data_IF_707920271294
#
_entry.id   IF_707920271294
#
_cell.length_a   1.000
_cell.length_b   1.000
_cell.length_c   1.000
_cell.angle_alpha   90.00
_cell.angle_beta   90.00
_cell.angle_gamma   90.00
#
_symmetry.space_group_name_H-M   'P 1'
#
loop_
_entity.id
_entity.type
_entity.pdbx_description
1 polymer ?
#
# COMPACT_ATOMS: atom_id res chain seq x y z
N UNK A 1 13.21 -39.46 -4.22
CA UNK A 1 11.99 -38.95 -3.22
C UNK A 1 12.48 -38.53 -1.81
N UNK A 2 12.50 -39.38 -1.22
CA UNK A 2 13.32 -39.29 -0.03
C UNK A 2 14.63 -37.87 0.16
N UNK A 3 14.72 -38.11 -0.34
CA UNK A 3 16.05 -36.83 -0.82
C UNK A 3 15.12 -35.38 -1.26
N UNK A 4 14.56 -35.62 -2.57
CA UNK A 4 13.87 -34.61 -2.55
C UNK A 4 13.10 -33.51 -1.58
N UNK A 5 12.58 -34.80 -0.51
CA UNK A 5 11.55 -33.86 -0.03
C UNK A 5 12.54 -33.60 1.35
N UNK A 6 13.98 -33.61 1.93
CA UNK A 6 14.77 -33.46 2.90
C UNK A 6 15.33 -31.64 1.82
N UNK A 7 15.32 -31.86 0.57
CA UNK A 7 15.78 -30.35 0.04
C UNK A 7 14.80 -29.74 0.25
N UNK A 8 13.48 -29.56 -0.25
CA UNK A 8 12.42 -29.02 0.01
C UNK A 8 12.24 -28.54 1.84
N UNK A 9 12.58 -29.06 2.36
CA UNK A 9 12.32 -28.62 3.55
C UNK A 9 13.43 -27.71 4.08
N UNK A 10 14.45 -27.79 3.39
CA UNK A 10 15.46 -26.71 3.82
C UNK A 10 15.74 -25.67 2.74
N UNK A 11 14.34 -25.46 1.58
CA UNK A 11 14.51 -24.45 0.63
C UNK A 11 13.73 -23.06 1.88
N UNK A 12 13.19 -22.81 2.59
CA UNK A 12 13.21 -21.81 3.10
C UNK A 12 14.74 -21.12 4.09
N UNK A 13 15.47 -22.06 4.68
CA UNK A 13 16.26 -21.75 5.24
C UNK A 13 17.53 -21.72 4.77
N UNK A 14 17.80 -21.95 2.95
CA UNK A 14 18.65 -21.57 1.68
C UNK A 14 18.01 -19.95 1.65
N UNK A 15 16.69 -20.10 1.64
CA UNK A 15 16.25 -18.39 0.93
C UNK A 15 16.38 -17.94 1.88
N UNK A 16 16.53 -17.61 3.49
CA UNK A 16 16.84 -16.69 4.65
C UNK A 16 18.56 -16.60 4.49
N UNK A 17 19.31 -17.36 4.55
CA UNK A 17 20.45 -17.18 4.51
C UNK A 17 21.11 -16.61 3.17
N UNK A 18 20.47 -16.60 2.13
CA UNK A 18 20.70 -15.83 1.06
C UNK A 18 20.73 -14.46 0.87
N UNK A 19 19.28 -14.14 1.19
CA UNK A 19 19.07 -12.72 1.48
C UNK A 19 19.46 -12.10 2.58
N UNK A 20 19.70 -12.60 3.70
CA UNK A 20 20.21 -11.94 4.98
C UNK A 20 22.18 -11.30 4.73
N UNK A 21 22.11 -12.05 3.85
CA UNK A 21 23.45 -11.84 3.77
C UNK A 21 23.95 -10.39 3.35
N UNK A 22 25.26 -9.81 3.37
CA UNK A 22 25.70 -8.09 3.30
C UNK A 22 25.20 -7.74 1.64
N UNK A 23 24.88 -6.53 1.89
CA UNK A 23 24.89 -6.17 0.16
C UNK A 23 25.56 -6.13 -0.85
N UNK A 24 26.78 -6.19 -0.81
CA UNK A 24 27.66 -6.32 -1.75
C UNK A 24 27.89 -7.36 -1.91
N UNK A 25 27.23 -8.80 -1.56
CA UNK A 25 26.68 -10.10 -2.15
C UNK A 25 25.45 -10.07 -2.90
N UNK A 26 25.42 -9.21 -3.90
CA UNK A 26 24.49 -8.83 -4.95
C UNK A 26 24.29 -10.47 -5.74
N UNK A 27 24.95 -11.15 -5.97
CA UNK A 27 24.34 -12.16 -6.41
C UNK A 27 23.60 -13.42 -5.74
N UNK A 28 23.93 -13.28 -4.60
CA UNK A 28 23.23 -13.91 -3.69
C UNK A 28 22.02 -13.43 -3.08
N UNK A 29 22.04 -12.26 -2.91
CA UNK A 29 20.78 -11.64 -3.11
C UNK A 29 19.44 -11.80 -4.29
N UNK A 30 19.93 -11.55 -5.51
CA UNK A 30 18.97 -11.65 -6.44
C UNK A 30 19.10 -13.18 -6.52
N UNK A 31 19.46 -14.82 -6.16
CA UNK A 31 19.79 -15.79 -5.94
C UNK A 31 18.41 -16.08 -4.99
N UNK A 32 18.41 -15.94 -3.89
CA UNK A 32 17.45 -15.60 -2.80
C UNK A 32 16.39 -14.87 -3.40
N UNK A 33 15.96 -14.00 -4.15
CA UNK A 33 14.73 -13.39 -4.47
C UNK A 33 13.94 -14.18 -5.67
N UNK A 34 14.75 -14.58 -6.59
CA UNK A 34 14.28 -15.51 -7.51
C UNK A 34 13.99 -16.86 -7.00
N UNK A 35 14.55 -17.30 -5.70
CA UNK A 35 13.96 -18.90 -4.95
C UNK A 35 12.85 -18.72 -4.26
N UNK A 36 13.07 -17.27 -3.29
CA UNK A 36 11.71 -16.39 -2.86
C UNK A 36 10.19 -16.86 -3.52
N UNK A 37 10.84 -15.94 -4.86
CA UNK A 37 9.23 -15.88 -5.66
C UNK A 37 8.44 -17.14 -6.43
N UNK A 38 9.75 -17.91 -6.79
CA UNK A 38 9.35 -19.49 -7.29
C UNK A 38 8.61 -20.23 -6.18
N UNK A 39 9.50 -19.49 -4.48
CA UNK A 39 8.13 -20.72 -3.52
C UNK A 39 7.00 -20.27 -3.59
N UNK A 40 6.83 -18.98 -3.72
CA UNK A 40 5.38 -18.30 -3.31
C UNK A 40 4.59 -18.76 -5.22
N UNK A 41 5.23 -18.74 -5.64
CA UNK A 41 4.44 -19.29 -7.35
C UNK A 41 4.31 -20.50 -7.05
N UNK A 42 5.03 -21.59 -6.74
CA UNK A 42 4.92 -22.92 -6.53
C UNK A 42 3.63 -23.23 -5.77
N UNK A 43 3.84 -22.69 -4.50
CA UNK A 43 2.97 -23.25 -2.89
C UNK A 43 1.51 -22.52 -3.93
N UNK A 44 1.31 -21.46 -4.85
CA UNK A 44 -0.11 -21.20 -5.01
C UNK A 44 -0.76 -19.38 -4.92
N UNK A 45 0.93 -19.15 -4.55
CA UNK A 45 0.52 -17.37 -4.14
C UNK A 45 0.87 -17.39 -2.64
N UNK A 46 0.64 -16.27 -1.84
CA UNK A 46 1.09 -16.27 -0.37
C UNK A 46 -0.43 -16.43 0.61
N UNK A 47 -1.16 -16.54 -0.10
CA UNK A 47 -2.08 -17.57 0.60
C UNK A 47 -2.42 -18.91 0.66
N UNK A 48 -1.75 -19.34 -0.66
CA UNK A 48 -1.16 -20.62 -0.69
C UNK A 48 -2.57 -21.96 -1.90
N UNK A 49 -2.62 -22.76 -2.08
CA UNK A 49 -3.93 -23.26 -2.09
C UNK A 49 -3.48 -24.71 -2.20
N UNK A 50 -4.73 -25.68 -1.97
CA UNK A 50 -4.53 -27.44 -2.00
C UNK A 50 -4.21 -27.80 -2.66
N UNK A 51 -3.41 -27.24 -3.96
CA UNK A 51 -3.06 -28.35 -4.80
C UNK A 51 -1.60 -28.02 -5.10
N UNK A 52 -0.96 -27.15 -4.38
CA UNK A 52 0.52 -26.84 -4.30
C UNK A 52 1.54 -28.13 -4.50
N UNK A 53 2.39 -28.17 -5.09
CA UNK A 53 3.52 -28.70 -4.93
C UNK A 53 4.16 -29.03 -3.64
N UNK A 54 4.55 -27.89 -2.83
CA UNK A 54 5.20 -27.83 -1.34
C UNK A 54 3.99 -27.94 -0.14
N UNK A 55 2.78 -28.29 -0.75
CA UNK A 55 1.44 -27.83 0.50
C UNK A 55 1.36 -28.67 1.63
N UNK A 56 2.82 -30.05 1.76
CA UNK A 56 2.64 -30.66 2.64
C UNK A 56 4.26 -30.47 3.03
N UNK A 57 4.49 -29.44 2.61
CA UNK A 57 6.13 -29.38 2.96
C UNK A 57 6.50 -27.90 3.89
N UNK A 58 5.23 -27.29 3.64
CA UNK A 58 5.54 -25.97 4.19
C UNK A 58 3.85 -25.32 4.18
N UNK A 59 3.00 -25.58 5.49
CA UNK A 59 1.67 -25.50 5.55
C UNK A 59 1.59 -23.80 5.56
N UNK A 60 0.63 -23.22 5.85
CA UNK A 60 0.00 -21.85 5.75
C UNK A 60 0.67 -20.72 7.01
N UNK A 61 0.57 -21.71 7.87
CA UNK A 61 1.56 -20.90 9.06
C UNK A 61 3.25 -20.69 9.51
N UNK A 62 3.74 -22.05 9.13
CA UNK A 62 5.17 -22.09 8.98
C UNK A 62 5.36 -21.06 7.84
N UNK A 63 4.58 -20.43 6.51
CA UNK A 63 4.88 -19.83 5.81
C UNK A 63 4.85 -18.52 5.86
N UNK A 64 3.67 -18.38 6.73
CA UNK A 64 3.74 -16.83 7.23
C UNK A 64 5.08 -16.59 8.38
N UNK A 65 5.06 -17.27 8.98
CA UNK A 65 6.31 -16.84 9.75
C UNK A 65 7.48 -17.17 9.19
N UNK A 66 7.57 -17.87 8.37
CA UNK A 66 9.18 -17.86 7.21
C UNK A 66 8.77 -16.12 7.00
N UNK A 67 7.72 -15.78 5.61
CA UNK A 67 7.86 -14.99 5.26
C UNK A 67 8.18 -13.26 5.97
N UNK A 68 7.29 -13.29 7.14
CA UNK A 68 7.72 -12.40 8.11
C UNK A 68 8.92 -12.33 8.94
N UNK A 69 9.84 -13.29 8.62
CA UNK A 69 11.26 -13.37 8.89
C UNK A 69 12.05 -12.65 7.89
N UNK A 70 11.81 -12.89 6.53
CA UNK A 70 12.29 -12.60 5.36
C UNK A 70 12.31 -11.10 5.21
N UNK A 71 10.75 -10.48 5.28
CA UNK A 71 10.40 -9.51 4.93
C UNK A 71 11.46 -8.00 4.93
N UNK A 72 12.01 -8.30 6.45
CA UNK A 72 13.18 -7.02 6.18
C UNK A 72 14.53 -7.24 5.61
N UNK A 73 14.48 -8.18 5.13
CA UNK A 73 15.71 -8.05 3.96
C UNK A 73 15.43 -7.74 3.02
N UNK A 74 14.26 -7.45 2.45
CA UNK A 74 14.21 -7.31 1.09
C UNK A 74 13.58 -5.37 1.42
N UNK A 75 14.47 -4.92 0.51
CA UNK A 75 13.93 -3.66 0.32
C UNK A 75 12.57 -3.10 -0.08
N UNK A 76 12.10 -1.75 0.18
CA UNK A 76 10.68 -1.19 -0.02
C UNK A 76 10.46 -1.64 -1.76
N UNK A 77 11.05 -1.18 -2.33
CA UNK A 77 11.38 -1.63 -4.08
C UNK A 77 10.52 -3.23 -4.17
N UNK A 78 11.75 -3.74 -3.95
CA UNK A 78 12.00 -5.36 -4.31
C UNK A 78 10.47 -5.86 -3.35
N UNK A 79 9.87 -5.32 -2.82
CA UNK A 79 8.66 -5.74 -2.12
C UNK A 79 7.62 -5.47 -2.92
N UNK A 80 7.75 -4.24 -3.50
CA UNK A 80 6.60 -3.79 -4.84
C UNK A 80 6.67 -4.31 -5.65
N UNK A 81 7.94 -5.19 -6.50
CA UNK A 81 8.32 -5.57 -7.76
C UNK A 81 7.23 -7.16 -7.32
N UNK A 82 7.73 -7.63 -6.32
CA UNK A 82 7.36 -8.86 -5.93
C UNK A 82 6.22 -9.01 -5.85
N UNK A 83 5.06 -8.37 -5.01
CA UNK A 83 3.61 -7.93 -4.44
C UNK A 83 2.73 -7.74 -5.78
N UNK A 84 3.19 -6.62 -6.55
CA UNK A 84 2.71 -6.34 -8.06
C UNK A 84 2.81 -7.93 -8.77
N UNK A 85 3.70 -8.16 -8.90
CA UNK A 85 4.03 -9.73 -9.84
C UNK A 85 2.71 -10.74 -9.24
N UNK A 86 2.73 -10.90 -8.25
CA UNK A 86 2.14 -12.15 -7.39
C UNK A 86 0.58 -11.36 -7.34
N UNK A 87 -0.14 -10.28 -7.27
CA UNK A 87 -1.22 -9.50 -7.70
C UNK A 87 -1.85 -10.13 -8.76
N UNK A 88 -0.75 -9.67 -10.25
CA UNK A 88 -1.00 -9.90 -11.94
C UNK A 88 -1.79 -11.38 -11.84
N UNK A 89 -1.19 -12.36 -10.87
CA UNK A 89 -1.03 -13.72 -10.98
C UNK A 89 -2.87 -13.98 -10.25
N UNK A 90 -2.85 -13.28 -9.20
CA UNK A 90 -4.20 -12.99 -8.73
C UNK A 90 -4.58 -13.49 -6.86
N UNK A 91 -3.05 -13.57 -6.86
CA UNK A 91 -2.88 -13.16 -5.29
C UNK A 91 -3.65 -11.59 -4.45
N UNK A 92 -4.98 -12.02 -3.80
CA UNK A 92 -5.23 -10.84 -3.27
C UNK A 92 -5.28 -10.54 -2.29
N UNK A 93 -4.26 -10.94 -0.98
CA UNK A 93 -2.98 -11.04 -0.31
C UNK A 93 -1.67 -9.97 -0.52
N UNK A 94 -0.98 -10.34 -1.90
CA UNK A 94 -0.35 -9.91 -2.31
C UNK A 94 -0.71 -8.35 -2.80
N UNK A 95 -1.79 -8.00 -3.19
CA UNK A 95 -2.07 -6.46 -3.43
C UNK A 95 -2.48 -5.65 -1.85
N UNK A 96 -2.60 -5.96 -1.34
CA UNK A 96 -2.69 -5.91 0.17
C UNK A 96 -1.44 -5.47 0.22
N UNK A 97 -0.25 -6.25 0.63
CA UNK A 97 1.43 -5.56 0.82
C UNK A 97 1.77 -4.47 -0.41
N UNK A 98 1.32 -5.14 -1.59
CA UNK A 98 1.41 -4.03 -2.95
C UNK A 98 1.10 -2.55 -2.38
N UNK A 99 -0.26 -2.15 -1.99
CA UNK A 99 -0.52 -0.93 -1.32
C UNK A 99 0.11 -0.53 -0.24
N UNK A 100 0.75 -1.81 1.27
CA UNK A 100 1.63 -1.04 2.40
C UNK A 100 3.05 -0.63 1.56
N UNK A 101 3.44 -1.63 0.89
CA UNK A 101 4.86 -1.40 0.14
C UNK A 101 4.96 0.02 -0.99
N UNK A 102 3.80 0.15 -1.68
CA UNK A 102 3.88 1.52 -2.58
C UNK A 102 3.58 2.53 -1.55
N UNK A 103 2.51 2.69 -0.73
CA UNK A 103 2.70 3.28 0.45
C UNK A 103 3.44 3.77 1.57
N UNK A 104 4.30 2.92 1.59
CA UNK A 104 6.22 3.18 2.46
C UNK A 104 7.04 3.82 1.29
N UNK A 105 7.08 3.58 0.22
CA UNK A 105 7.77 4.71 -0.18
C UNK A 105 7.62 5.25 -0.80
N UNK A 106 5.67 6.07 -1.26
CA UNK A 106 5.81 7.07 -1.16
C UNK A 106 5.61 8.11 -0.35
N UNK A 107 5.87 7.58 0.90
CA UNK A 107 6.08 8.36 2.09
C UNK A 107 7.33 8.43 2.23
N UNK A 108 7.92 7.21 2.50
CA UNK A 108 9.72 7.50 2.66
C UNK A 108 10.22 8.41 1.94
N UNK A 109 10.15 7.85 0.53
CA UNK A 109 10.81 9.08 -0.59
C UNK A 109 9.92 9.59 -1.07
N UNK A 110 9.17 10.58 -0.58
CA UNK A 110 7.99 11.92 -0.80
C UNK A 110 7.90 11.63 -2.36
N UNK A 111 7.16 10.23 -2.76
CA UNK A 111 6.84 10.58 -3.94
C UNK A 111 5.27 9.94 -3.70
N UNK A 112 4.57 11.34 -4.11
CA UNK A 112 2.88 11.39 -3.89
C UNK A 112 2.31 10.25 -4.70
N UNK A 113 2.72 10.63 -6.17
CA UNK A 113 2.36 9.59 -7.14
C UNK A 113 2.41 7.78 -7.06
N UNK A 114 3.34 7.30 -6.01
CA UNK A 114 3.00 6.11 -5.21
C UNK A 114 1.88 6.37 -4.40
N UNK A 115 1.56 6.78 -3.85
CA UNK A 115 0.60 7.07 -3.05
C UNK A 115 -0.97 7.10 -3.80
N UNK A 116 -0.92 7.43 -5.39
CA UNK A 116 -2.10 7.15 -6.08
C UNK A 116 -2.25 5.87 -6.55
N UNK A 117 -0.80 5.10 -6.83
CA UNK A 117 -0.71 4.23 -7.46
C UNK A 117 -1.56 3.23 -5.59
N UNK A 118 -0.96 3.32 -4.71
CA UNK A 118 -1.71 2.57 -3.56
C UNK A 118 -3.16 2.61 -3.19
N UNK A 119 -3.76 4.21 -3.36
CA UNK A 119 -4.86 4.15 -3.58
C UNK A 119 -5.89 3.39 -4.78
N UNK A 120 -5.33 3.33 -6.11
CA UNK A 120 -6.05 2.67 -6.93
C UNK A 120 -5.96 1.21 -6.92
N UNK A 121 -4.68 0.83 -6.07
CA UNK A 121 -4.93 -0.62 -5.85
C UNK A 121 -5.68 -1.02 -3.82
N UNK A 122 -5.74 -0.28 -3.54
CA UNK A 122 -6.75 -0.36 -2.86
C UNK A 122 -8.18 -0.37 -2.70
N UNK A 123 -8.51 0.55 -3.84
CA UNK A 123 -9.86 0.74 -4.36
C UNK A 123 -10.47 -0.46 -4.86
N UNK A 124 -9.39 -1.51 -5.33
CA UNK A 124 -10.02 -2.39 -6.10
C UNK A 124 -9.66 -3.71 -5.22
N UNK A 125 -9.06 -3.57 -4.43
CA UNK A 125 -9.00 -4.46 -3.04
C UNK A 125 -10.08 -4.75 -3.20
N UNK A 126 -11.03 -5.79 -2.42
CA UNK A 126 -12.02 -7.06 -2.11
C UNK A 126 -11.74 -7.78 -0.89
N UNK A 127 -10.98 -7.29 0.20
CA UNK A 127 -10.70 -8.64 1.05
C UNK A 127 -11.61 -8.37 2.21
N UNK A 128 -12.43 -9.80 2.54
CA UNK A 128 -14.01 -10.42 3.15
C UNK A 128 -12.91 -9.32 4.97
N UNK A 129 -13.41 -8.99 5.45
CA UNK A 129 -13.32 -8.48 6.92
C UNK A 129 -12.25 -6.58 6.99
N UNK A 130 -11.84 -6.56 6.07
CA UNK A 130 -11.30 -5.48 5.96
C UNK A 130 -11.79 -4.31 5.44
N UNK A 131 -12.32 -3.15 6.50
CA UNK A 131 -12.29 -1.81 6.35
C UNK A 131 -11.50 -1.32 5.95
N UNK A 132 -11.35 -0.52 4.31
CA UNK A 132 -10.85 -0.48 3.63
C UNK A 132 -11.12 1.52 3.73
N UNK A 133 -11.73 1.83 4.53
CA UNK A 133 -12.14 3.21 4.59
C UNK A 133 -11.23 3.99 5.45
N UNK A 134 -11.14 3.78 6.83
CA UNK A 134 -9.83 4.54 7.45
C UNK A 134 -8.53 4.68 6.63
N UNK A 135 -7.87 2.95 5.77
CA UNK A 135 -7.08 3.54 5.11
C UNK A 135 -6.56 4.43 3.86
N UNK A 136 -7.69 4.25 3.20
CA UNK A 136 -8.06 5.34 2.25
C UNK A 136 -8.29 6.89 2.55
N UNK A 137 -8.62 6.86 4.20
CA UNK A 137 -8.73 8.06 4.14
C UNK A 137 -6.94 8.31 4.89
N UNK A 138 -6.23 7.76 5.17
CA UNK A 138 -5.17 7.90 5.01
C UNK A 138 -4.30 8.21 4.30
N UNK A 139 -4.48 7.81 2.71
CA UNK A 139 -3.80 8.15 1.62
C UNK A 139 -4.45 9.88 1.43
N UNK A 140 -5.68 9.55 1.59
CA UNK A 140 -6.43 10.87 1.41
C UNK A 140 -5.80 12.29 1.92
N UNK A 141 -5.90 12.10 3.05
CA UNK A 141 -4.93 13.13 3.95
C UNK A 141 -3.39 12.66 3.70
N UNK A 142 -2.44 11.99 3.01
CA UNK A 142 -1.16 12.30 2.90
C UNK A 142 -1.28 13.09 1.30
N UNK A 143 -2.45 13.01 0.93
CA UNK A 143 -2.23 13.58 -0.51
C UNK A 143 -3.11 14.71 -0.52
N UNK A 144 -3.23 15.55 0.49
CA UNK A 144 -3.90 16.74 1.13
C UNK A 144 -5.48 16.63 1.00
N UNK A 145 -6.06 16.28 0.79
CA UNK A 145 -7.59 15.50 0.31
C UNK A 145 -8.17 15.81 2.10
N UNK A 146 -8.32 16.59 2.47
CA UNK A 146 -8.72 16.49 3.62
C UNK A 146 -10.62 16.32 4.16
N UNK A 147 -10.72 16.81 3.16
CA UNK A 147 -12.84 16.87 3.40
C UNK A 147 -12.43 15.16 2.72
N UNK A 148 -12.12 14.73 1.93
CA UNK A 148 -12.66 13.14 1.56
C UNK A 148 -11.82 12.39 2.73
N UNK A 149 -10.42 12.55 2.96
CA UNK A 149 -10.25 11.90 4.14
C UNK A 149 -10.91 12.00 5.46
N UNK A 150 -11.70 12.62 5.63
CA UNK A 150 -12.94 13.06 6.80
C UNK A 150 -13.59 12.20 6.73
N UNK A 151 -14.60 12.65 5.07
CA UNK A 151 -15.54 11.90 5.00
C UNK A 151 -15.35 9.86 4.97
N UNK A 152 -14.07 9.46 4.66
CA UNK A 152 -13.85 8.46 4.97
C UNK A 152 -13.76 7.85 6.16
N UNK A 153 -13.34 8.75 7.20
CA UNK A 153 -13.18 8.20 8.75
C UNK A 153 -14.77 7.61 8.83
N UNK A 154 -15.17 9.18 8.42
CA UNK A 154 -17.14 8.77 9.06
C UNK A 154 -17.71 7.84 8.39
N UNK A 155 -16.93 7.26 7.38
CA UNK A 155 -17.71 5.96 6.50
C UNK A 155 -17.32 4.70 7.07
N UNK A 156 -16.56 4.70 8.15
CA UNK A 156 -16.19 3.55 8.80
C UNK A 156 -16.82 2.39 9.12
N UNK A 157 -16.85 1.41 8.51
CA UNK A 157 -17.67 -0.01 9.42
C UNK A 157 -17.42 -0.09 10.96
N UNK A 158 -16.01 0.57 11.77
CA UNK A 158 -15.86 0.07 12.48
C UNK A 158 -16.42 1.41 13.53
N UNK A 159 -17.41 1.05 14.19
CA UNK A 159 -18.17 1.79 15.28
C UNK A 159 -17.19 2.39 16.20
N UNK A 160 -16.19 1.38 17.08
CA UNK A 160 -15.35 2.00 17.80
C UNK A 160 -14.46 2.82 17.45
N UNK A 161 -14.44 3.04 16.04
CA UNK A 161 -13.21 4.05 15.45
C UNK A 161 -13.75 5.41 15.56
N UNK A 162 -15.29 5.09 14.92
CA UNK A 162 -16.37 6.62 14.55
C UNK A 162 -16.61 6.97 16.12
N UNK A 163 -16.71 5.82 17.06
CA UNK A 163 -17.32 6.43 18.60
C UNK A 163 -16.33 7.60 18.89
N UNK A 164 -14.71 6.81 19.03
CA UNK A 164 -13.56 7.50 18.98
C UNK A 164 -13.54 8.86 18.54
N UNK A 165 -13.58 8.97 17.61
CA UNK A 165 -13.26 10.48 16.22
C UNK A 165 -14.34 11.19 16.84
N UNK A 166 -15.72 11.16 17.40
CA UNK A 166 -16.71 11.71 17.70
C UNK A 166 -16.48 12.17 18.73
N UNK A 167 -15.59 11.65 19.76
CA UNK A 167 -15.82 11.92 21.73
C UNK A 167 -14.11 12.89 21.35
N UNK A 168 -13.28 12.74 20.25
CA UNK A 168 -12.03 13.26 20.71
C UNK A 168 -12.63 14.98 20.80
N UNK A 169 -11.25 15.11 21.47
CA UNK A 169 -11.71 16.54 22.86
C UNK A 169 -10.74 17.25 21.69
N UNK A 170 -9.98 16.96 20.97
CA UNK A 170 -9.81 17.94 20.11
C UNK A 170 -10.29 18.37 18.47
N UNK A 171 -9.74 18.72 17.61
CA UNK A 171 -10.35 19.16 15.96
C UNK A 171 -10.26 17.17 15.46
N UNK A 172 -11.58 17.03 14.44
CA UNK A 172 -11.55 15.40 14.32
C UNK A 172 -10.18 15.20 13.43
N UNK A 173 -9.93 16.63 12.35
CA UNK A 173 -8.37 16.16 11.39
C UNK A 173 -7.24 15.91 12.29
N UNK A 174 -7.24 16.69 13.86
CA UNK A 174 -6.30 15.86 14.75
C UNK A 174 -5.90 14.71 15.39
N UNK A 175 -7.55 14.14 15.52
CA UNK A 175 -7.52 12.34 15.51
C UNK A 175 -7.33 11.52 14.40
N UNK A 176 -7.71 11.95 13.29
CA UNK A 176 -7.30 11.56 11.59
C UNK A 176 -5.89 11.68 11.19
N UNK A 177 -5.19 12.84 11.91
CA UNK A 177 -3.52 12.86 11.76
C UNK A 177 -3.06 11.72 12.94
N UNK A 178 -3.14 11.67 13.67
CA UNK A 178 -2.84 10.53 15.24
C UNK A 178 -3.35 9.29 14.51
N UNK A 179 -4.50 8.94 14.32
CA UNK A 179 -4.41 7.77 13.30
C UNK A 179 -3.73 7.58 12.48
N UNK A 180 -3.20 8.58 11.59
CA UNK A 180 -2.65 8.41 10.19
C UNK A 180 -1.24 7.97 10.53
N UNK A 181 -0.67 8.88 11.78
CA UNK A 181 0.27 8.48 12.01
C UNK A 181 0.56 7.36 12.59
N UNK A 182 0.07 6.77 13.69
CA UNK A 182 0.32 5.15 14.00
C UNK A 182 0.43 4.27 13.21
N UNK A 183 -0.54 4.48 12.15
CA UNK A 183 -0.69 3.23 10.98
C UNK A 183 0.48 3.31 10.52
N UNK A 184 1.09 4.80 9.85
CA UNK A 184 2.06 4.24 9.42
C UNK A 184 3.30 3.85 9.68
N UNK A 185 3.38 4.03 11.26
CA UNK A 185 4.95 3.73 12.11
C UNK A 185 4.63 2.07 12.38
N UNK A 186 3.48 1.74 12.53
CA UNK A 186 3.06 0.63 13.29
C UNK A 186 3.08 -0.66 12.28
N UNK A 187 2.56 -0.14 11.14
CA UNK A 187 1.90 -0.86 10.02
C UNK A 187 2.56 -0.77 8.23
N UNK A 188 2.35 0.45 8.02
CA UNK A 188 3.37 0.65 6.50
C UNK A 188 4.79 0.78 6.42
N UNK A 189 5.61 1.20 7.26
CA UNK A 189 6.83 1.94 7.51
C UNK A 189 8.26 0.21 7.84
N UNK A 190 7.32 -0.62 8.70
CA UNK A 190 8.17 -1.71 8.85
C UNK A 190 8.60 -2.65 8.37
N UNK A 191 9.11 -3.60 8.25
CA UNK A 191 9.85 -4.65 7.69
C UNK A 191 10.37 -4.20 5.88
N UNK A 192 10.66 -3.27 5.88
CA UNK A 192 11.81 -3.17 4.72
C UNK A 192 13.45 -2.56 5.11
N UNK A 193 14.23 -3.41 4.88
CA UNK A 193 15.54 -3.57 4.74
C UNK A 193 16.27 -1.85 4.35
N UNK A 194 15.65 -1.37 3.61
CA UNK A 194 15.91 0.54 3.43
C UNK A 194 15.63 1.51 4.15
N UNK A 195 14.33 1.25 4.87
CA UNK A 195 13.08 1.80 5.55
C UNK A 195 13.72 2.01 7.08
N UNK A 196 14.29 3.43 7.47
CA UNK A 196 15.08 3.28 8.82
C UNK A 196 13.34 3.06 9.53
N UNK A 197 12.83 2.81 10.60
CA UNK A 197 11.64 3.05 11.71
C UNK A 197 11.97 4.04 12.61
N UNK A 198 11.68 5.28 11.84
CA UNK A 198 11.61 6.40 12.41
C UNK A 198 10.70 6.85 13.05
N UNK A 199 10.58 7.74 13.91
CA UNK A 199 8.91 8.67 14.25
C UNK A 199 8.53 9.62 13.04
N UNK A 200 7.54 9.22 12.50
CA UNK A 200 6.24 9.76 11.39
C UNK A 200 6.09 11.01 12.29
N UNK A 201 6.80 12.20 11.27
CA UNK A 201 5.82 13.67 10.91
C UNK A 201 5.50 13.87 10.08
N UNK A 202 4.27 14.41 10.15
CA UNK A 202 3.75 14.71 9.10
C UNK A 202 3.39 16.74 8.80
N UNK A 203 4.19 16.99 10.00
CA UNK A 203 4.23 18.19 9.30
C UNK A 203 5.74 18.73 8.73
N UNK A 204 6.42 18.04 8.92
CA UNK A 204 7.46 17.36 8.01
C UNK A 204 7.26 16.89 6.33
N UNK A 205 6.43 16.37 6.39
CA UNK A 205 5.34 15.69 5.08
C UNK A 205 5.12 16.83 4.46
N UNK A 206 3.96 17.89 4.75
CA UNK A 206 3.43 18.51 4.39
C UNK A 206 3.68 19.79 4.13
N UNK A 207 5.32 20.11 5.16
CA UNK A 207 6.21 21.55 4.32
C UNK A 207 7.32 20.80 3.58
N UNK A 208 7.16 19.20 3.08
CA UNK A 208 8.09 19.29 1.81
C UNK A 208 7.99 19.70 0.52
N UNK A 209 8.99 19.95 -0.21
CA UNK A 209 8.91 21.41 -1.54
C UNK A 209 8.16 19.74 -2.51
N UNK A 210 8.34 18.42 -2.31
CA UNK A 210 8.14 18.10 -3.43
C UNK A 210 6.14 17.57 -3.27
N UNK A 211 5.75 17.55 -2.12
CA UNK A 211 4.88 17.53 -1.71
C UNK A 211 3.96 18.97 -2.21
N UNK A 212 4.68 20.07 -2.09
CA UNK A 212 3.71 21.04 -1.85
C UNK A 212 3.77 22.06 -3.74
N UNK A 213 4.82 21.02 -4.13
CA UNK A 213 5.01 21.55 -5.52
C UNK A 213 3.58 20.54 -6.32
N UNK A 214 3.33 19.06 -5.95
CA UNK A 214 2.52 17.83 -6.05
C UNK A 214 0.69 19.02 -5.60
N UNK A 215 0.60 19.33 -4.57
CA UNK A 215 -0.63 19.70 -4.05
C UNK A 215 -0.83 21.09 -5.22
N UNK A 216 -0.27 21.94 -5.16
CA UNK A 216 0.06 23.07 -6.36
C UNK A 216 -0.73 22.62 -7.70
N UNK A 217 -0.22 21.03 -8.28
CA UNK A 217 -0.49 20.60 -9.24
C UNK A 217 -2.04 19.98 -9.55
N UNK A 218 -2.15 19.45 -8.29
CA UNK A 218 -3.16 19.21 -8.63
C UNK A 218 -4.63 20.35 -8.43
N UNK A 219 -4.30 21.17 -7.45
CA UNK A 219 -5.18 22.32 -7.14
C UNK A 219 -5.36 22.72 -8.54
N UNK A 220 -4.47 23.26 -9.73
CA UNK A 220 -4.05 24.22 -11.12
C UNK A 220 -5.24 22.97 -11.83
N UNK A 221 -5.27 22.00 -11.42
CA UNK A 221 -6.17 21.06 -12.63
C UNK A 221 -7.44 21.13 -12.01
N UNK A 222 -7.87 20.56 -11.00
CA UNK A 222 -8.99 20.88 -10.36
C UNK A 222 -9.89 22.53 -10.96
N UNK A 223 -8.85 23.55 -10.56
CA UNK A 223 -9.51 24.76 -10.95
C UNK A 223 -9.63 25.12 -12.83
N UNK A 224 -9.01 24.65 -13.86
CA UNK A 224 -9.15 24.58 -14.83
C UNK A 224 -10.07 23.41 -15.72
N UNK A 225 -10.61 22.69 -14.79
CA UNK A 225 -11.75 21.64 -15.17
C UNK A 225 -13.25 22.34 -14.51
N UNK A 226 -13.16 22.90 -13.66
CA UNK A 226 -14.22 23.87 -13.33
C UNK A 226 -14.38 25.71 -14.28
N UNK A 227 -13.06 25.45 -15.10
CA UNK A 227 -13.64 26.77 -15.82
C UNK A 227 -13.94 26.67 -17.60
N UNK A 228 -14.09 25.45 -18.02
CA UNK A 228 -14.81 25.00 -18.98
C UNK A 228 -16.44 25.89 -18.73
N UNK A 229 -16.83 26.57 -19.63
CA UNK A 229 -18.06 27.36 -19.80
C UNK A 229 -18.59 26.55 -20.33
N UNK A 230 -19.95 25.42 -19.94
CA UNK A 230 -21.12 24.84 -20.26
C UNK A 230 -21.68 25.93 -20.88
N UNK A 231 -21.86 26.46 -21.65
CA UNK A 231 -22.90 27.36 -21.97
C UNK A 231 -24.40 26.65 -22.05
N UNK A 232 -24.86 26.20 -21.54
CA UNK A 232 -26.34 25.81 -21.73
C UNK A 232 -27.40 25.85 -20.24
N UNK A 233 -28.17 26.44 -19.28
CA UNK A 233 -29.46 26.40 -18.59
C UNK A 233 -29.21 26.03 -17.44
N UNK A 234 -29.09 27.10 -16.74
CA UNK A 234 -29.77 27.15 -15.23
C UNK A 234 -30.80 25.62 -15.15
N UNK A 235 -29.93 25.32 -13.68
CA UNK A 235 -31.19 24.84 -12.53
C UNK A 235 -29.59 24.72 -11.34
N UNK A 236 -29.66 24.86 -10.40
CA UNK A 236 -29.09 25.27 -8.84
C UNK A 236 -29.94 23.61 -8.31
N UNK A 237 -28.21 22.69 -8.35
CA UNK A 237 -28.53 21.40 -7.11
C UNK A 237 -26.94 21.37 -6.70
N UNK A 238 -26.91 20.99 -5.48
CA UNK A 238 -26.25 20.92 -4.29
C UNK A 238 -25.61 19.11 -4.39
N UNK A 239 -24.48 19.15 -6.33
CA UNK A 239 -24.02 18.02 -6.38
C UNK A 239 -22.39 18.09 -6.52
N UNK A 240 -22.18 19.06 -5.89
CA UNK A 240 -20.31 19.29 -6.28
C UNK A 240 -19.35 19.05 -6.02
N UNK A 241 -19.91 17.93 -4.74
CA UNK A 241 -18.38 17.38 -4.04
C UNK A 241 -17.93 16.07 -4.62
N UNK A 242 -19.34 15.10 -5.44
CA UNK A 242 -18.94 13.59 -5.45
C UNK A 242 -18.10 13.85 -6.93
N UNK A 243 -18.37 14.69 -8.01
CA UNK A 243 -17.46 14.54 -9.19
C UNK A 243 -16.25 14.42 -9.10
N UNK A 244 -15.67 15.14 -8.62
CA UNK A 244 -14.40 15.54 -7.87
C UNK A 244 -13.21 14.11 -8.12
N UNK A 245 -13.74 13.44 -7.36
CA UNK A 245 -13.11 12.09 -7.16
C UNK A 245 -13.27 10.72 -8.38
N UNK A 246 -14.16 11.15 -9.20
CA UNK A 246 -14.09 10.32 -10.16
C UNK A 246 -13.09 10.87 -11.29
N UNK A 247 -13.21 12.51 -12.03
CA UNK A 247 -12.61 12.76 -13.20
C UNK A 247 -11.30 12.62 -12.99
N UNK A 248 -10.85 12.49 -11.51
CA UNK A 248 -9.44 12.37 -11.17
C UNK A 248 -8.87 11.02 -11.25
N UNK A 249 -9.59 10.29 -11.23
CA UNK A 249 -9.07 8.63 -11.47
C UNK A 249 -9.25 8.31 -12.71
N UNK A 250 -9.55 8.78 -13.76
CA UNK A 250 -9.89 8.72 -15.27
C UNK A 250 -9.00 9.08 -15.88
N UNK A 251 -8.48 10.60 -15.49
CA UNK A 251 -7.15 11.38 -16.36
C UNK A 251 -5.81 10.57 -15.79
N UNK A 252 -5.67 9.84 -14.73
CA UNK A 252 -4.23 9.34 -14.32
C UNK A 252 -3.71 8.35 -15.07
N UNK A 253 -4.75 8.00 -15.31
CA UNK A 253 -5.18 6.49 -17.14
C UNK A 253 -4.38 7.00 -18.38
N UNK A 254 -4.34 8.07 -18.44
CA UNK A 254 -3.86 8.29 -19.46
C UNK A 254 -2.64 9.04 -19.41
N UNK A 255 -1.70 8.43 -18.69
CA UNK A 255 -0.27 8.75 -18.30
C UNK A 255 1.12 7.93 -19.01
N UNK A 256 0.02 6.52 -18.91
CA UNK A 256 1.57 5.67 -19.36
C UNK A 256 0.97 5.14 -21.10
N UNK A 257 0.51 5.69 -21.82
CA UNK A 257 0.84 5.46 -22.65
C UNK A 257 1.54 6.83 -23.63
N UNK A 258 2.83 6.71 -23.69
CA UNK A 258 3.34 7.66 -24.60
C UNK A 258 4.69 7.66 -24.43
#
# INVERSE_FOLDING_TARGET
KELEEDLLSLLPYRILDLLSRDLNDQDSHKKGLSMLENLIIKRGGLEGNNKSEYGDYLNQKEFEDFFQQIRPYLTVQEQIDLFLELQKRGSLEAGFFAFLSLTAFGFSRKKPDKLFEARKILKKLNLSGLDSMPLMGCLDLLLADVDQASARFLSSSDDNLRDWLNNYPGNKLEAICIFCKNWLENDVLVGYRDIDSTEVDLNAWFEDREIQEFIERVEKKSNKTTLRPNFQNQQINKESTTKFTQDFDSEVTNFDEG
#
